data_IF_700484481746
#
_entry.id   IF_700484481746
#
_cell.length_a   1.000
_cell.length_b   1.000
_cell.length_c   1.000
_cell.angle_alpha   90.00
_cell.angle_beta   90.00
_cell.angle_gamma   90.00
#
_symmetry.space_group_name_H-M   'P 1'
#
loop_
_entity.id
_entity.type
_entity.pdbx_description
1 polymer ?
#
# COMPACT_ATOMS: atom_id res chain seq x y z
N UNK A 1 -22.79 19.55 5.91
CA UNK A 1 -23.64 20.19 4.61
C UNK A 1 -22.85 20.22 3.25
N UNK A 2 -22.94 19.68 2.11
CA UNK A 2 -22.36 18.95 0.83
C UNK A 2 -22.21 17.71 0.30
N UNK A 3 -23.44 17.25 -0.13
CA UNK A 3 -22.91 15.93 -0.80
C UNK A 3 -22.44 15.90 -1.94
N UNK A 4 -21.68 15.39 -2.98
CA UNK A 4 -21.77 15.09 -4.27
C UNK A 4 -21.86 13.78 -4.45
N UNK A 5 -23.21 13.08 -4.77
CA UNK A 5 -23.17 11.52 -5.35
C UNK A 5 -23.74 12.14 -6.78
N UNK A 6 -23.36 11.63 -8.06
CA UNK A 6 -24.60 11.26 -8.92
C UNK A 6 -23.44 11.17 -10.13
N UNK A 7 -23.74 9.81 -10.63
CA UNK A 7 -24.62 8.83 -11.62
C UNK A 7 -24.75 9.48 -13.18
N UNK A 8 -24.29 8.94 -14.06
CA UNK A 8 -24.19 9.17 -15.13
C UNK A 8 -25.67 8.96 -15.52
N UNK A 9 -26.26 9.98 -16.33
CA UNK A 9 -27.55 9.68 -17.33
C UNK A 9 -27.34 9.58 -18.78
N UNK A 10 -27.94 8.80 -19.28
CA UNK A 10 -27.90 8.48 -20.56
C UNK A 10 -28.74 9.68 -21.13
N UNK A 11 -28.54 10.55 -22.01
CA UNK A 11 -29.03 11.17 -23.35
C UNK A 11 -28.78 11.00 -24.22
N UNK A 12 -29.09 10.84 -25.46
CA UNK A 12 -29.20 10.71 -26.71
C UNK A 12 -29.23 11.88 -27.74
N UNK A 13 -28.61 12.10 -29.03
CA UNK A 13 -28.73 12.77 -30.02
C UNK A 13 -28.08 13.80 -30.14
N UNK A 14 -27.00 14.55 -31.36
CA UNK A 14 -27.33 14.46 -32.46
C UNK A 14 -25.96 14.75 -33.51
N UNK A 15 -26.16 14.59 -34.50
CA UNK A 15 -25.33 14.82 -35.90
C UNK A 15 -25.54 15.97 -35.94
N UNK A 16 -23.50 16.51 -36.73
CA UNK A 16 -23.50 16.86 -37.47
C UNK A 16 -21.43 16.86 -37.73
N UNK A 17 -21.08 15.70 -39.04
CA UNK A 17 -20.50 16.64 -40.22
C UNK A 17 -19.75 16.81 -40.38
N UNK A 18 -18.70 16.02 -41.35
CA UNK A 18 -17.74 16.45 -42.47
C UNK A 18 -16.53 17.47 -41.53
N UNK A 19 -15.40 16.78 -41.72
CA UNK A 19 -14.00 16.80 -41.66
C UNK A 19 -13.17 15.69 -42.52
N UNK A 20 -12.63 15.70 -43.68
CA UNK A 20 -11.77 14.99 -44.53
C UNK A 20 -11.01 15.47 -44.41
N UNK A 21 -9.40 15.24 -44.12
CA UNK A 21 -8.10 15.41 -44.49
C UNK A 21 -7.57 13.82 -44.25
N UNK A 22 -7.53 13.24 -45.98
CA UNK A 22 -6.73 12.44 -46.00
C UNK A 22 -5.08 12.84 -46.13
N UNK A 23 -4.34 12.26 -45.73
CA UNK A 23 -2.93 12.04 -45.88
C UNK A 23 -2.50 10.78 -45.81
N UNK A 24 -2.03 10.46 -47.12
CA UNK A 24 -1.37 9.09 -47.53
C UNK A 24 -0.09 9.42 -47.84
N UNK A 25 0.61 8.28 -46.82
CA UNK A 25 1.99 7.95 -46.88
C UNK A 25 2.20 6.98 -46.90
N UNK A 26 2.53 6.13 -48.08
CA UNK A 26 2.80 4.99 -48.12
C UNK A 26 4.56 4.74 -48.07
N UNK A 27 4.59 4.08 -47.51
CA UNK A 27 6.03 3.20 -47.20
C UNK A 27 5.98 2.24 -47.66
N UNK A 28 6.75 1.30 -49.05
CA UNK A 28 6.76 0.26 -48.97
C UNK A 28 7.80 -0.38 -48.54
N UNK A 29 8.15 -1.73 -48.62
CA UNK A 29 9.33 -2.77 -48.37
C UNK A 29 10.28 -2.53 -47.54
N UNK A 30 10.67 -3.62 -46.75
CA UNK A 30 11.91 -4.15 -46.78
C UNK A 30 11.52 -5.80 -46.29
N UNK A 31 11.35 -6.02 -47.31
CA UNK A 31 11.18 -7.82 -47.53
C UNK A 31 12.40 -8.58 -48.11
N UNK A 32 13.39 -8.74 -47.10
CA UNK A 32 14.71 -9.61 -47.15
C UNK A 32 14.98 -10.25 -45.12
N UNK A 33 14.90 -11.27 -45.12
CA UNK A 33 15.31 -12.58 -45.82
C UNK A 33 14.65 -13.84 -45.31
N UNK A 34 14.23 -14.40 -46.42
CA UNK A 34 14.42 -15.80 -46.39
C UNK A 34 15.22 -16.45 -47.02
N UNK A 35 16.81 -16.14 -46.30
CA UNK A 35 17.77 -16.82 -46.33
C UNK A 35 18.39 -18.22 -45.63
N UNK A 36 17.49 -18.93 -45.02
CA UNK A 36 17.42 -20.07 -44.47
C UNK A 36 16.25 -21.09 -45.09
N UNK A 37 17.08 -20.81 -46.44
CA UNK A 37 16.96 -22.68 -46.95
C UNK A 37 16.40 -23.89 -46.47
N UNK A 38 15.40 -23.56 -47.13
CA UNK A 38 14.40 -24.92 -47.51
C UNK A 38 15.11 -26.06 -47.66
N UNK A 39 15.66 -26.70 -46.82
CA UNK A 39 16.27 -27.92 -46.66
C UNK A 39 15.30 -29.10 -46.43
N UNK A 40 14.86 -29.25 -47.92
CA UNK A 40 13.46 -30.30 -47.57
C UNK A 40 14.33 -32.24 -47.34
N UNK A 41 14.78 -32.31 -46.14
CA UNK A 41 15.14 -33.04 -46.40
C UNK A 41 13.91 -34.53 -46.27
N UNK A 42 13.60 -35.34 -47.16
CA UNK A 42 12.31 -36.38 -46.92
C UNK A 42 13.36 -37.38 -46.03
N UNK A 43 12.58 -37.09 -44.42
CA UNK A 43 12.77 -38.19 -43.78
C UNK A 43 11.69 -39.25 -43.97
N UNK A 44 12.34 -40.40 -44.35
CA UNK A 44 10.71 -41.37 -44.82
C UNK A 44 10.80 -42.58 -43.71
N UNK A 45 11.19 -42.29 -42.57
CA UNK A 45 11.62 -43.33 -41.50
C UNK A 45 11.15 -42.42 -40.19
N UNK A 46 10.15 -41.80 -39.36
CA UNK A 46 9.82 -42.49 -37.92
C UNK A 46 8.32 -41.94 -37.86
N UNK A 47 7.59 -43.04 -37.81
CA UNK A 47 6.36 -42.97 -37.10
C UNK A 47 6.54 -42.17 -35.49
N UNK A 48 6.88 -41.49 -35.12
CA UNK A 48 6.70 -41.07 -33.70
C UNK A 48 5.43 -39.78 -33.70
N UNK A 49 5.13 -40.48 -33.21
CA UNK A 49 3.42 -39.37 -32.81
C UNK A 49 3.86 -38.26 -32.93
N UNK A 50 4.49 -36.94 -32.91
CA UNK A 50 4.85 -35.83 -32.63
C UNK A 50 3.75 -34.66 -32.31
N UNK A 51 3.63 -34.90 -31.23
CA UNK A 51 2.37 -33.74 -30.83
C UNK A 51 2.65 -32.81 -30.93
N UNK A 52 2.12 -31.84 -32.18
CA UNK A 52 2.57 -30.66 -32.28
C UNK A 52 1.88 -29.49 -31.80
N UNK A 53 2.54 -28.96 -30.39
CA UNK A 53 1.89 -28.63 -29.77
C UNK A 53 2.80 -26.88 -30.27
N UNK A 54 2.18 -26.39 -31.17
CA UNK A 54 2.08 -25.26 -31.95
C UNK A 54 1.02 -24.64 -31.65
N UNK A 55 0.50 -24.50 -30.87
CA UNK A 55 -1.02 -23.24 -30.82
C UNK A 55 0.00 -22.03 -29.22
N UNK A 56 0.03 -20.97 -30.00
CA UNK A 56 0.36 -19.78 -29.07
C UNK A 56 -1.25 -19.59 -28.67
N UNK A 57 -1.67 -20.64 -27.67
CA UNK A 57 -2.87 -20.91 -26.63
C UNK A 57 -3.14 -18.66 -26.39
N UNK A 58 -3.78 -18.73 -27.41
CA UNK A 58 -4.45 -17.54 -26.52
C UNK A 58 -4.63 -17.67 -25.16
N UNK A 59 -3.82 -16.77 -24.63
CA UNK A 59 -3.97 -17.14 -22.46
C UNK A 59 -5.05 -16.93 -21.98
N UNK A 60 -5.52 -18.20 -21.61
CA UNK A 60 -7.77 -18.50 -21.40
C UNK A 60 -7.69 -17.66 -20.28
N UNK A 61 -8.78 -16.51 -20.88
CA UNK A 61 -9.39 -15.47 -19.84
C UNK A 61 -10.42 -16.19 -19.32
N UNK A 62 -10.89 -15.65 -17.82
CA UNK A 62 -12.09 -16.05 -17.02
C UNK A 62 -13.09 -15.57 -17.19
N UNK A 63 -14.21 -15.58 -17.61
CA UNK A 63 -15.24 -15.32 -18.37
C UNK A 63 -16.85 -15.69 -17.53
N UNK A 64 -16.90 -16.51 -17.14
CA UNK A 64 -17.88 -17.10 -16.10
C UNK A 64 -16.89 -16.96 -14.64
N UNK A 65 -18.39 -16.86 -13.55
CA UNK A 65 -18.36 -17.05 -12.35
C UNK A 65 -17.71 -18.20 -11.60
N UNK A 66 -18.47 -19.29 -12.43
CA UNK A 66 -17.93 -20.77 -12.13
C UNK A 66 -16.76 -20.70 -12.50
N UNK A 67 -15.82 -20.58 -13.50
CA UNK A 67 -14.46 -20.11 -13.76
C UNK A 67 -13.66 -19.64 -12.82
N UNK A 68 -14.34 -18.78 -12.30
CA UNK A 68 -13.29 -17.73 -10.85
C UNK A 68 -13.52 -18.38 -9.50
N UNK A 69 -15.02 -19.85 -9.30
CA UNK A 69 -15.10 -20.48 -8.21
C UNK A 69 -14.64 -21.27 -8.13
N UNK A 70 -13.82 -22.25 -9.37
CA UNK A 70 -13.46 -23.33 -9.71
C UNK A 70 -11.43 -22.66 -9.22
N UNK A 71 -11.33 -21.75 -9.62
CA UNK A 71 -10.13 -20.99 -9.61
C UNK A 71 -9.77 -21.00 -8.05
N UNK A 72 -10.81 -20.44 -7.46
CA UNK A 72 -10.87 -19.80 -5.79
C UNK A 72 -10.09 -21.57 -5.34
N UNK A 73 -11.43 -22.61 -5.45
CA UNK A 73 -11.61 -23.88 -5.41
C UNK A 73 -10.14 -24.45 -5.59
N UNK A 74 -9.94 -24.29 -6.10
CA UNK A 74 -8.31 -24.63 -7.07
C UNK A 74 -7.12 -24.60 -6.03
N UNK A 75 -7.45 -22.96 -5.48
CA UNK A 75 -6.73 -22.58 -4.52
C UNK A 75 -6.31 -22.74 -3.16
N UNK A 76 -7.48 -23.35 -2.87
CA UNK A 76 -7.53 -23.65 -1.49
C UNK A 76 -8.57 -23.01 -0.58
N UNK A 77 -9.47 -22.02 -1.40
CA UNK A 77 -10.23 -21.32 -0.43
C UNK A 77 -11.94 -21.86 -1.05
N UNK A 78 -12.83 -22.01 0.25
CA UNK A 78 -13.94 -21.80 0.21
C UNK A 78 -15.25 -20.83 -0.43
N UNK A 79 -16.30 -21.03 -1.51
CA UNK A 79 -16.30 -20.07 -2.17
C UNK A 79 -18.10 -20.09 -1.73
N UNK A 80 -18.52 -19.30 -1.83
CA UNK A 80 -20.31 -18.90 -2.39
C UNK A 80 -19.84 -17.90 -3.49
N UNK A 81 -21.05 -18.28 -4.99
CA UNK A 81 -21.14 -17.60 -5.33
C UNK A 81 -22.91 -16.47 -5.19
N UNK A 82 -22.33 -15.49 -5.56
CA UNK A 82 -23.20 -14.29 -5.11
C UNK A 82 -23.83 -14.09 -6.54
N UNK A 83 -25.02 -12.63 -6.80
CA UNK A 83 -25.58 -12.41 -7.49
C UNK A 83 -24.36 -11.41 -8.12
N UNK A 84 -24.48 -11.25 -9.08
CA UNK A 84 -23.11 -10.76 -10.56
C UNK A 84 -22.42 -11.41 -10.63
N UNK A 85 -21.34 -10.73 -11.06
CA UNK A 85 -20.21 -11.38 -11.58
C UNK A 85 -19.35 -11.21 -10.59
N UNK A 86 -19.75 -11.61 -9.13
CA UNK A 86 -18.88 -11.43 -8.16
C UNK A 86 -18.93 -12.93 -7.21
N UNK A 87 -17.56 -13.69 -6.31
CA UNK A 87 -17.78 -14.83 -5.97
C UNK A 87 -17.04 -14.17 -4.66
N UNK A 88 -17.41 -14.49 -3.43
CA UNK A 88 -16.76 -14.58 -2.60
C UNK A 88 -16.30 -15.76 -1.54
N UNK A 89 -15.07 -15.41 -0.80
CA UNK A 89 -14.71 -16.08 -0.13
C UNK A 89 -14.16 -15.55 1.28
N UNK A 90 -13.28 -16.55 2.17
CA UNK A 90 -12.73 -16.09 3.25
C UNK A 90 -11.45 -16.22 3.16
N UNK A 91 -10.35 -15.00 4.05
CA UNK A 91 -8.98 -15.65 4.27
C UNK A 91 -8.89 -15.54 5.41
N UNK A 92 -8.06 -16.67 6.45
CA UNK A 92 -8.04 -16.40 7.73
C UNK A 92 -5.92 -15.95 7.67
N UNK A 93 -6.05 -14.67 8.33
CA UNK A 93 -4.84 -14.39 8.62
C UNK A 93 -4.46 -13.70 10.23
N UNK A 94 -4.00 -14.27 11.22
CA UNK A 94 -4.17 -14.33 12.96
C UNK A 94 -3.84 -13.00 12.98
N UNK A 95 -4.50 -11.93 13.83
CA UNK A 95 -5.56 -12.61 14.41
C UNK A 95 -6.63 -12.57 13.91
N UNK A 96 -7.61 -11.92 12.33
CA UNK A 96 -8.57 -11.60 11.54
C UNK A 96 -8.51 -12.76 10.35
N UNK A 97 -10.28 -12.70 10.04
CA UNK A 97 -10.60 -13.28 9.23
C UNK A 97 -11.15 -12.36 8.16
N UNK A 98 -10.50 -12.03 6.93
CA UNK A 98 -10.86 -11.15 6.19
C UNK A 98 -11.56 -12.08 5.41
N UNK A 99 -13.45 -11.31 5.06
CA UNK A 99 -14.10 -11.50 3.62
C UNK A 99 -13.51 -11.11 2.31
N UNK A 100 -13.08 -11.70 1.90
CA UNK A 100 -12.84 -11.31 0.35
C UNK A 100 -13.70 -11.91 -0.86
N UNK A 101 -13.34 -10.29 -1.78
CA UNK A 101 -14.45 -10.78 -3.01
C UNK A 101 -13.67 -10.88 -4.44
N UNK A 102 -14.26 -11.56 -4.99
CA UNK A 102 -13.65 -11.59 -6.52
C UNK A 102 -14.23 -11.21 -7.20
N UNK A 103 -14.44 -10.08 -8.18
CA UNK A 103 -15.59 -9.70 -9.63
C UNK A 103 -14.22 -9.83 -10.92
N UNK A 104 -15.21 -10.31 -11.59
CA UNK A 104 -14.64 -9.54 -13.14
C UNK A 104 -15.33 -8.20 -13.59
N UNK A 105 -14.37 -7.92 -14.05
CA UNK A 105 -14.47 -6.37 -14.67
C UNK A 105 -15.38 -6.75 -15.96
N UNK A 106 -16.20 -5.24 -16.03
CA UNK A 106 -17.20 -5.58 -17.19
C UNK A 106 -16.78 -5.95 -18.44
N UNK A 107 -15.53 -4.94 -18.44
CA UNK A 107 -14.33 -5.22 -20.02
C UNK A 107 -13.76 -6.66 -19.55
N UNK A 108 -14.02 -7.48 -19.14
CA UNK A 108 -13.64 -8.95 -18.63
C UNK A 108 -12.07 -8.82 -18.74
N UNK A 109 -11.37 -7.60 -18.58
CA UNK A 109 -10.18 -7.64 -18.68
C UNK A 109 -9.44 -7.63 -17.54
N UNK A 110 -10.10 -7.55 -16.58
CA UNK A 110 -9.13 -7.42 -15.15
C UNK A 110 -10.23 -8.58 -14.21
N UNK A 111 -9.59 -9.37 -13.07
CA UNK A 111 -10.22 -9.36 -11.87
C UNK A 111 -9.84 -8.27 -10.62
N UNK A 112 -11.17 -7.97 -9.68
CA UNK A 112 -11.04 -7.24 -9.38
C UNK A 112 -10.91 -8.15 -7.59
N UNK A 113 -9.86 -7.65 -6.82
CA UNK A 113 -9.80 -8.54 -5.38
C UNK A 113 -9.89 -7.62 -4.36
N UNK A 114 -11.17 -7.90 -3.41
CA UNK A 114 -11.56 -6.81 -2.92
C UNK A 114 -11.57 -7.50 -1.27
N UNK A 115 -10.82 -7.30 -0.62
CA UNK A 115 -10.76 -7.92 0.92
C UNK A 115 -11.02 -6.55 1.76
N UNK A 116 -12.05 -6.93 2.89
CA UNK A 116 -13.00 -6.44 3.88
C UNK A 116 -12.03 -6.13 4.69
N UNK A 117 -12.31 -4.92 5.50
CA UNK A 117 -10.80 -4.48 6.47
C UNK A 117 -11.94 -4.38 7.92
N UNK A 118 -12.47 -2.53 7.87
CA UNK A 118 -13.00 -2.54 9.50
C UNK A 118 -14.69 -2.04 8.20
N UNK A 119 -15.34 -2.64 9.10
CA UNK A 119 -16.87 -1.99 9.34
C UNK A 119 -17.36 -0.35 9.68
N UNK A 120 -17.51 0.31 9.23
CA UNK A 120 -17.71 1.51 8.72
C UNK A 120 -19.25 1.87 8.24
N UNK A 121 -20.09 2.45 8.61
CA UNK A 121 -21.11 3.25 8.75
C UNK A 121 -21.72 4.18 7.14
N UNK A 122 -20.90 5.23 7.82
CA UNK A 122 -20.58 6.20 6.88
C UNK A 122 -19.42 6.64 7.11
N UNK A 123 -18.38 7.34 5.53
CA UNK A 123 -17.44 7.43 5.20
C UNK A 123 -16.74 8.56 6.37
N UNK A 124 -17.95 9.66 6.91
CA UNK A 124 -17.40 10.77 7.52
C UNK A 124 -16.90 10.04 9.29
N UNK A 125 -17.31 8.34 9.34
CA UNK A 125 -16.98 8.18 10.92
C UNK A 125 -15.53 7.81 10.71
N UNK A 126 -15.11 7.83 9.30
CA UNK A 126 -13.58 7.46 9.29
C UNK A 126 -12.44 8.57 9.57
N UNK A 127 -11.46 8.89 10.62
CA UNK A 127 -10.74 9.74 11.16
C UNK A 127 -10.08 10.14 9.97
N UNK A 128 -9.57 11.43 9.70
CA UNK A 128 -9.13 12.08 8.50
C UNK A 128 -7.60 11.81 8.56
N UNK A 129 -6.77 11.47 10.04
CA UNK A 129 -5.71 11.00 10.06
C UNK A 129 -5.64 9.61 9.22
N UNK A 130 -6.55 8.56 9.53
CA UNK A 130 -6.86 7.00 9.27
C UNK A 130 -6.69 7.79 7.62
N UNK A 131 -7.68 7.96 6.92
CA UNK A 131 -7.54 8.47 5.57
C UNK A 131 -6.03 8.93 5.15
N UNK A 132 -5.73 9.94 5.31
CA UNK A 132 -4.21 10.16 5.48
C UNK A 132 -2.81 9.35 5.49
N UNK A 133 -3.84 7.95 6.76
CA UNK A 133 -2.63 7.18 6.42
C UNK A 133 -2.72 5.94 5.12
N UNK A 134 -4.24 5.95 4.88
CA UNK A 134 -4.22 4.59 3.74
C UNK A 134 -4.20 5.59 2.46
N UNK A 135 -4.21 6.95 1.98
CA UNK A 135 -3.74 7.08 0.65
C UNK A 135 -2.25 7.25 0.78
N UNK A 136 -1.60 7.67 1.79
CA UNK A 136 0.04 7.21 1.88
C UNK A 136 0.58 5.58 1.65
N UNK A 137 -0.45 5.13 2.57
CA UNK A 137 0.16 3.50 2.01
C UNK A 137 -0.78 3.01 0.62
N UNK A 138 -0.94 3.97 -0.04
CA UNK A 138 -1.51 3.75 -1.87
C UNK A 138 -0.36 4.44 -2.29
N UNK A 139 0.51 5.13 -2.25
CA UNK A 139 1.69 5.30 -2.35
C UNK A 139 2.86 4.72 -2.66
N UNK A 140 2.87 4.30 -1.61
CA UNK A 140 3.82 2.80 -1.65
C UNK A 140 3.45 1.84 -2.24
N UNK A 141 2.60 1.52 -2.36
CA UNK A 141 1.41 0.31 -3.25
C UNK A 141 0.45 0.32 -4.45
N UNK A 142 1.76 0.83 -5.19
CA UNK A 142 0.62 1.54 -6.51
C UNK A 142 -0.01 0.35 -7.23
N UNK A 143 -0.32 -1.38 -7.01
CA UNK A 143 -1.24 -1.72 -7.41
C UNK A 143 -2.22 -2.51 -6.23
N UNK A 144 -2.41 -1.52 -5.62
CA UNK A 144 -3.57 -1.94 -4.55
C UNK A 144 -3.37 -0.84 -3.50
N UNK A 145 -4.99 -0.91 -3.43
CA UNK A 145 -5.87 0.49 -3.21
C UNK A 145 -6.88 0.35 -2.05
N UNK A 146 -6.46 1.07 -0.40
CA UNK A 146 -7.26 1.57 0.40
C UNK A 146 -8.30 1.96 0.04
N UNK A 147 -9.58 1.81 0.08
CA UNK A 147 -10.63 2.45 0.12
C UNK A 147 -11.83 2.36 0.83
N UNK A 148 -13.01 2.92 0.86
CA UNK A 148 -14.35 2.73 1.29
C UNK A 148 -15.43 2.69 0.56
N UNK A 149 -15.72 1.38 0.81
CA UNK A 149 -16.67 1.02 0.08
C UNK A 149 -18.15 1.28 0.91
N UNK A 150 -19.28 2.18 0.14
CA UNK A 150 -20.23 2.40 0.17
C UNK A 150 -21.36 1.46 0.66
N UNK A 151 -21.31 0.38 -0.79
CA UNK A 151 -22.47 -0.40 -0.69
C UNK A 151 -22.46 -1.25 0.49
N UNK A 152 -21.26 -1.79 0.57
CA UNK A 152 -20.58 -3.06 1.68
C UNK A 152 -20.21 -2.07 3.11
N UNK A 153 -20.24 -0.52 3.51
CA UNK A 153 -20.01 -0.47 4.27
C UNK A 153 -19.17 -0.40 5.31
N UNK A 154 -17.68 -1.00 4.29
CA UNK A 154 -16.61 -0.95 4.93
C UNK A 154 -15.26 -0.60 4.41
N UNK A 155 -14.44 -0.63 5.17
CA UNK A 155 -13.41 0.05 4.15
C UNK A 155 -12.63 -1.33 3.71
N UNK A 156 -11.68 -1.19 2.51
CA UNK A 156 -11.25 -2.68 1.76
C UNK A 156 -10.16 -2.15 0.97
N UNK A 157 -9.13 -3.21 1.03
CA UNK A 157 -7.93 -3.11 0.39
C UNK A 157 -8.32 -3.74 -1.62
N UNK A 158 -8.07 -2.84 -2.25
CA UNK A 158 -8.80 -3.78 -3.45
C UNK A 158 -7.54 -3.76 -4.51
N UNK A 159 -6.95 -4.79 -4.78
CA UNK A 159 -5.77 -5.03 -6.05
C UNK A 159 -6.96 -5.17 -7.62
N UNK A 160 -5.90 -4.94 -8.89
CA UNK A 160 -6.69 -5.27 -9.78
C UNK A 160 -5.64 -6.39 -10.15
N UNK A 161 -6.00 -7.58 -10.77
CA UNK A 161 -5.32 -8.07 -11.56
C UNK A 161 -5.89 -8.66 -13.57
N UNK A 162 -4.88 -8.65 -13.94
CA UNK A 162 -5.06 -8.85 -15.36
C UNK A 162 -5.39 -10.83 -15.69
N UNK A 163 -6.48 -10.49 -16.17
CA UNK A 163 -7.66 -11.85 -16.19
C UNK A 163 -7.07 -12.88 -16.92
N UNK A 164 -5.98 -12.07 -18.41
CA UNK A 164 -5.44 -13.61 -19.44
C UNK A 164 -4.47 -14.09 -18.26
N UNK A 165 -4.68 -15.52 -18.66
CA UNK A 165 -4.08 -16.46 -17.87
C UNK A 165 -3.86 -16.51 -16.72
N UNK A 166 -4.65 -16.03 -15.58
CA UNK A 166 -4.96 -16.64 -14.14
C UNK A 166 -5.35 -17.73 -13.61
N UNK A 167 -4.18 -18.19 -12.87
CA UNK A 167 -5.00 -19.42 -12.34
C UNK A 167 -4.89 -19.37 -10.83
N UNK A 168 -5.52 -20.27 -10.53
CA UNK A 168 -5.78 -20.44 -8.78
C UNK A 168 -4.61 -20.09 -8.08
N UNK A 169 -3.28 -20.40 -8.16
CA UNK A 169 -2.13 -20.07 -7.82
C UNK A 169 -1.69 -18.73 -7.41
N UNK A 170 -1.97 -18.00 -9.02
CA UNK A 170 -1.82 -16.62 -8.90
C UNK A 170 -2.97 -15.73 -7.95
N UNK A 171 -4.20 -16.32 -8.02
CA UNK A 171 -5.22 -15.35 -7.08
C UNK A 171 -4.76 -15.79 -5.63
N UNK A 172 -4.31 -17.48 -5.14
CA UNK A 172 -4.20 -17.18 -3.77
C UNK A 172 -2.82 -16.74 -3.31
N UNK A 173 -1.80 -15.94 -4.30
CA UNK A 173 -0.80 -15.45 -3.85
C UNK A 173 -1.08 -14.00 -3.70
N UNK A 174 -1.98 -13.87 -4.74
CA UNK A 174 -2.67 -12.07 -4.07
C UNK A 174 -3.45 -12.05 -3.06
N UNK A 175 -4.41 -12.67 -2.38
CA UNK A 175 -4.72 -12.82 -1.85
C UNK A 175 -4.27 -12.97 -0.83
N UNK A 176 -3.37 -13.71 -0.69
CA UNK A 176 -2.25 -13.72 0.78
C UNK A 176 -1.84 -12.83 0.58
N UNK A 177 -1.06 -11.97 -0.64
CA UNK A 177 -0.44 -10.24 -0.82
C UNK A 177 -1.16 -9.12 0.74
N UNK A 178 -2.74 -9.53 0.18
CA UNK A 178 -3.36 -8.31 0.44
C UNK A 178 -3.17 -8.73 1.88
N UNK A 179 -3.74 -9.99 2.42
CA UNK A 179 -3.96 -10.32 4.23
C UNK A 179 -2.48 -9.88 4.87
N UNK A 180 -1.78 -10.04 4.39
CA UNK A 180 -0.37 -9.78 4.45
C UNK A 180 -0.36 -8.14 5.02
N UNK A 181 -0.30 -7.58 3.78
CA UNK A 181 -0.30 -6.17 3.83
C UNK A 181 -1.69 -5.48 4.75
N UNK A 182 -2.64 -6.36 4.76
CA UNK A 182 -3.77 -5.60 6.00
C UNK A 182 -3.16 -5.88 7.17
N UNK A 183 -2.95 -6.64 7.47
CA UNK A 183 -2.01 -6.79 8.79
C UNK A 183 -1.04 -6.16 9.12
N UNK A 184 0.41 -5.61 8.26
CA UNK A 184 1.27 -5.05 8.61
C UNK A 184 0.58 -3.49 8.41
N UNK A 185 -0.12 -3.20 8.22
CA UNK A 185 -1.23 -2.14 7.77
C UNK A 185 -2.49 -1.58 9.30
N UNK A 186 -2.41 -2.44 9.71
CA UNK A 186 -3.48 -2.65 10.93
C UNK A 186 -3.66 -1.54 11.47
N UNK A 187 -2.41 -1.03 12.41
CA UNK A 187 -2.43 0.73 12.48
C UNK A 187 -3.05 1.89 12.20
N UNK A 188 -3.03 1.61 10.72
CA UNK A 188 -3.38 2.62 9.60
C UNK A 188 -5.04 2.55 9.29
N UNK A 189 -6.05 1.68 9.36
CA UNK A 189 -7.39 1.36 9.17
C UNK A 189 -7.83 0.69 10.06
N UNK A 190 -7.63 -0.16 11.13
CA UNK A 190 -8.24 -0.11 12.48
C UNK A 190 -8.67 1.29 13.50
N UNK A 191 -10.06 1.37 12.68
CA UNK A 191 -10.68 2.18 13.46
C UNK A 191 -10.63 1.87 15.31
N UNK A 192 -9.71 2.91 16.25
CA UNK A 192 -10.52 2.56 17.67
C UNK A 192 -11.61 2.58 17.82
N UNK A 193 -12.38 1.58 18.20
CA UNK A 193 -13.82 1.68 18.95
C UNK A 193 -13.36 2.33 20.37
N UNK A 194 -14.23 3.65 20.48
CA UNK A 194 -14.29 4.65 21.20
C UNK A 194 -14.67 3.53 22.22
N UNK A 195 -13.90 3.27 23.25
CA UNK A 195 -13.57 2.72 24.44
C UNK A 195 -14.37 3.55 25.73
N UNK A 196 -15.53 3.26 25.32
CA UNK A 196 -16.40 3.97 26.62
C UNK A 196 -16.40 4.02 28.04
N UNK A 197 -15.33 4.94 28.23
CA UNK A 197 -14.70 4.65 29.86
C UNK A 197 -15.84 5.04 30.74
N UNK A 198 -16.23 4.15 31.51
CA UNK A 198 -17.46 4.74 32.76
C UNK A 198 -16.15 5.41 33.66
N UNK A 199 -16.71 6.63 33.64
CA UNK A 199 -17.04 7.70 34.72
C UNK A 199 -17.19 6.58 35.87
N UNK A 200 -16.16 6.28 36.59
CA UNK A 200 -16.16 5.96 37.94
C UNK A 200 -15.97 6.91 38.43
N UNK A 201 -17.40 6.77 39.14
CA UNK A 201 -17.13 8.32 40.59
C UNK A 201 -15.67 8.67 41.86
N UNK A 202 -15.52 9.53 41.84
CA UNK A 202 -14.70 10.02 43.19
C UNK A 202 -15.30 9.20 44.61
N UNK A 203 -14.65 9.18 45.57
CA UNK A 203 -14.96 9.35 46.57
C UNK A 203 -14.10 10.52 47.47
N UNK A 204 -14.52 11.58 48.15
CA UNK A 204 -14.02 12.85 48.48
C UNK A 204 -13.75 12.13 50.27
N UNK A 205 -12.63 12.80 50.42
CA UNK A 205 -12.28 12.91 51.24
C UNK A 205 -11.21 13.97 52.00
N UNK A 206 -11.13 15.44 52.47
CA UNK A 206 -10.51 16.03 53.43
C UNK A 206 -9.50 16.58 53.35
N UNK A 207 -8.67 17.26 52.72
CA UNK A 207 -8.56 18.74 53.66
C UNK A 207 -7.20 18.36 54.67
N UNK A 208 -5.89 18.87 53.72
CA UNK A 208 -5.00 20.28 55.02
C UNK A 208 -4.36 20.64 54.11
N UNK A 209 -3.91 21.41 53.58
CA UNK A 209 -3.11 22.58 53.46
C UNK A 209 -2.33 22.95 54.62
N UNK A 210 -1.48 23.92 54.54
CA UNK A 210 -0.67 24.58 53.70
C UNK A 210 1.10 24.62 53.94
N UNK A 211 1.63 24.82 52.54
CA UNK A 211 2.88 25.43 52.45
C UNK A 211 3.77 25.67 51.25
N UNK A 212 3.59 26.70 50.61
CA UNK A 212 4.43 27.35 49.45
C UNK A 212 5.30 26.70 49.00
N UNK A 213 5.45 26.91 47.54
CA UNK A 213 6.43 26.91 46.67
C UNK A 213 6.55 25.85 46.00
N UNK A 214 7.54 25.93 44.52
CA UNK A 214 7.32 26.38 43.40
C UNK A 214 6.55 25.31 42.64
N UNK A 215 6.18 26.01 40.92
CA UNK A 215 6.12 25.38 39.78
C UNK A 215 6.47 23.87 39.17
N UNK A 216 5.78 22.93 39.03
CA UNK A 216 6.45 21.68 38.43
C UNK A 216 8.09 22.08 37.49
N UNK A 217 9.08 20.73 38.00
CA UNK A 217 10.24 21.65 37.34
C UNK A 217 9.46 20.92 35.84
N UNK A 218 10.21 21.42 34.47
CA UNK A 218 10.37 20.97 33.08
C UNK A 218 11.28 19.86 33.36
N UNK A 219 10.75 18.92 33.23
CA UNK A 219 11.66 17.70 33.27
C UNK A 219 12.42 17.71 32.18
N UNK A 220 13.94 18.79 32.23
CA UNK A 220 15.32 18.67 31.83
C UNK A 220 15.43 17.04 30.56
N UNK A 221 15.31 17.20 29.04
CA UNK A 221 15.53 15.91 28.81
C UNK A 221 17.38 15.26 29.08
N UNK A 222 17.40 13.81 29.11
CA UNK A 222 18.34 13.37 29.26
C UNK A 222 19.68 13.66 28.70
N UNK A 223 20.34 14.75 29.03
CA UNK A 223 21.55 15.36 27.73
C UNK A 223 22.74 14.20 27.46
N UNK A 224 22.71 13.42 28.13
CA UNK A 224 23.64 12.19 27.87
C UNK A 224 23.60 11.38 26.32
N UNK A 225 22.32 10.78 26.22
CA UNK A 225 21.89 10.88 24.98
C UNK A 225 22.11 11.60 23.59
N UNK A 226 21.42 12.95 23.43
CA UNK A 226 21.79 13.81 22.88
C UNK A 226 23.39 13.63 22.08
N UNK A 227 24.57 14.00 23.04
CA UNK A 227 25.69 13.94 22.41
C UNK A 227 26.42 13.19 21.85
N UNK A 228 25.57 12.10 22.04
CA UNK A 228 26.02 11.09 20.52
C UNK A 228 25.38 11.53 19.35
N UNK A 229 24.17 11.93 19.36
CA UNK A 229 23.45 12.02 18.06
C UNK A 229 23.61 13.19 17.47
N UNK A 230 24.55 14.70 18.49
CA UNK A 230 24.53 15.29 17.30
C UNK A 230 25.66 15.36 16.01
N UNK A 231 25.57 15.74 15.48
CA UNK A 231 26.41 16.30 14.07
C UNK A 231 25.76 15.69 12.64
N UNK A 232 26.16 15.78 11.53
CA UNK A 232 25.28 15.07 10.30
C UNK A 232 25.61 14.38 10.05
N UNK A 233 24.37 13.48 9.69
CA UNK A 233 24.10 11.72 8.75
C UNK A 233 23.81 11.84 7.75
N UNK A 234 23.97 10.61 7.45
CA UNK A 234 23.77 10.24 5.87
C UNK A 234 23.42 8.58 6.10
N UNK A 235 21.96 8.21 5.29
CA UNK A 235 21.56 7.25 4.83
C UNK A 235 21.09 7.05 3.91
N UNK A 236 21.28 5.86 2.64
CA UNK A 236 20.96 5.55 1.30
C UNK A 236 19.91 4.41 1.98
N UNK A 237 18.59 4.26 1.12
CA UNK A 237 17.89 3.09 1.90
C UNK A 237 17.51 2.31 0.10
N UNK A 238 17.53 2.98 -1.16
CA UNK A 238 17.85 2.45 -2.23
C UNK A 238 18.63 3.22 -2.88
N UNK A 239 18.74 2.57 -4.21
CA UNK A 239 19.19 4.06 -5.13
C UNK A 239 18.62 5.19 -5.89
N UNK A 240 17.30 5.28 -5.56
CA UNK A 240 16.69 6.09 -5.99
C UNK A 240 15.82 7.12 -4.43
N UNK A 241 16.24 6.71 -2.89
CA UNK A 241 15.94 6.90 -2.04
C UNK A 241 17.31 7.05 -0.87
N UNK A 242 17.54 8.34 -0.59
CA UNK A 242 18.11 8.56 0.66
C UNK A 242 17.78 9.96 1.68
N UNK A 243 18.42 9.82 2.69
CA UNK A 243 18.52 10.99 3.89
C UNK A 243 19.43 11.28 4.06
N UNK A 244 19.37 12.61 4.68
CA UNK A 244 20.85 13.18 5.18
C UNK A 244 20.08 14.01 6.76
N UNK A 245 20.45 14.29 7.64
CA UNK A 245 19.85 14.78 8.51
C UNK A 245 21.31 15.49 9.71
N UNK A 246 21.13 16.93 9.90
CA UNK A 246 21.89 17.15 10.85
C UNK A 246 20.88 17.38 12.33
N UNK A 247 21.64 17.19 13.13
CA UNK A 247 21.16 17.30 15.05
C UNK A 247 22.32 18.02 15.78
N UNK A 248 21.45 18.98 16.31
CA UNK A 248 22.19 20.31 16.92
C UNK A 248 22.42 20.23 18.59
N UNK A 249 22.70 20.15 19.48
CA UNK A 249 23.04 20.80 20.60
C UNK A 249 22.11 20.99 21.24
N UNK A 250 21.45 22.17 20.63
CA UNK A 250 20.15 22.88 20.79
C UNK A 250 19.06 22.17 20.93
N UNK A 251 18.94 20.57 20.34
CA UNK A 251 17.61 19.92 20.34
C UNK A 251 16.94 20.09 19.26
N UNK A 252 17.54 21.29 17.80
CA UNK A 252 16.86 21.18 16.48
C UNK A 252 17.61 20.54 15.53
N UNK A 253 16.67 20.75 14.51
CA UNK A 253 17.85 19.40 13.76
C UNK A 253 17.22 19.42 12.06
N UNK A 254 17.85 19.47 11.03
CA UNK A 254 17.11 19.73 9.63
C UNK A 254 17.70 18.39 8.85
N UNK A 255 16.19 17.97 8.74
CA UNK A 255 16.58 16.78 7.60
C UNK A 255 15.78 16.75 6.09
N UNK A 256 16.75 16.30 5.26
CA UNK A 256 16.56 16.67 3.84
C UNK A 256 16.18 14.99 3.70
N UNK A 257 15.07 14.32 2.78
CA UNK A 257 15.05 13.00 1.97
C UNK A 257 14.67 13.49 0.67
N UNK A 258 15.26 12.36 -0.31
CA UNK A 258 15.41 12.90 -1.65
C UNK A 258 14.67 11.30 -1.78
N UNK A 259 13.82 11.77 -2.17
CA UNK A 259 12.91 10.42 -2.87
C UNK A 259 12.87 10.21 -4.50
N UNK A 260 12.92 9.51 -5.64
CA UNK A 260 12.46 9.53 -7.05
C UNK A 260 13.20 11.17 -7.57
N UNK A 261 14.48 11.36 -7.16
CA UNK A 261 14.81 12.80 -7.66
C UNK A 261 14.26 14.11 -7.21
N UNK A 262 12.97 13.56 -6.19
CA UNK A 262 12.47 14.93 -5.72
C UNK A 262 12.78 15.23 -4.35
N UNK A 263 13.65 16.70 -3.58
CA UNK A 263 14.09 17.04 -2.77
C UNK A 263 13.11 17.82 -1.57
N UNK A 264 13.05 16.84 -0.12
CA UNK A 264 12.09 17.45 0.53
C UNK A 264 12.95 17.78 1.83
N UNK A 265 12.75 19.23 2.31
CA UNK A 265 13.90 19.43 3.74
C UNK A 265 12.53 20.13 4.84
N UNK A 266 12.98 19.62 6.00
CA UNK A 266 12.45 19.54 7.25
C UNK A 266 13.27 20.26 8.16
N UNK A 267 12.74 21.14 8.86
CA UNK A 267 13.11 22.14 9.93
C UNK A 267 12.39 21.95 11.58
N UNK A 268 12.90 21.27 12.63
CA UNK A 268 12.29 21.00 13.83
C UNK A 268 12.83 20.81 14.91
N UNK A 269 12.29 20.57 15.86
CA UNK A 269 13.30 19.78 17.07
C UNK A 269 13.28 18.30 17.31
N UNK A 270 13.72 17.93 18.27
CA UNK A 270 14.47 16.20 18.15
C UNK A 270 14.35 16.37 20.05
N UNK A 271 13.90 14.80 19.86
CA UNK A 271 14.02 14.56 21.42
C UNK A 271 14.36 12.89 21.23
N UNK A 272 15.00 12.42 22.54
CA UNK A 272 15.89 10.99 22.43
C UNK A 272 15.14 10.40 24.07
N UNK A 273 14.14 9.66 24.02
CA UNK A 273 13.92 9.13 25.43
C UNK A 273 13.93 7.84 25.49
N UNK A 274 14.70 7.10 26.31
CA UNK A 274 15.42 5.76 25.90
C UNK A 274 15.96 5.06 24.70
N UNK A 275 14.98 4.55 24.49
CA UNK A 275 15.86 4.36 22.78
C UNK A 275 14.69 4.67 21.96
N UNK A 276 13.73 5.74 22.41
CA UNK A 276 12.88 6.47 21.46
C UNK A 276 13.63 7.85 20.38
N UNK A 277 13.49 7.47 20.04
CA UNK A 277 13.56 8.88 19.02
C UNK A 277 12.83 9.58 18.26
N UNK A 278 12.29 10.70 18.67
CA UNK A 278 11.09 11.63 17.97
C UNK A 278 11.81 13.01 17.38
N UNK A 279 11.30 13.15 16.17
CA UNK A 279 11.15 14.64 15.01
C UNK A 279 10.24 15.21 15.13
N UNK A 280 10.21 16.51 15.30
CA UNK A 280 8.59 17.09 15.41
C UNK A 280 9.24 18.98 14.53
N UNK A 281 8.47 18.92 13.28
CA UNK A 281 8.74 20.06 13.02
C UNK A 281 7.99 20.18 11.39
N UNK A 282 7.54 20.92 10.81
CA UNK A 282 7.11 21.73 9.49
C UNK A 282 6.35 20.66 8.87
N UNK A 283 5.39 20.29 10.23
CA UNK A 283 4.01 19.15 9.39
C UNK A 283 4.61 17.39 9.30
N UNK A 284 5.84 17.16 9.80
CA UNK A 284 5.84 16.20 10.02
C UNK A 284 6.25 15.65 11.95
N UNK A 285 5.80 14.37 11.59
CA UNK A 285 6.30 13.90 13.08
C UNK A 285 6.82 12.61 12.94
N UNK A 286 7.81 12.22 13.70
CA UNK A 286 8.68 11.31 13.12
C UNK A 286 8.95 10.73 14.34
N UNK A 287 8.53 9.17 14.91
CA UNK A 287 8.83 8.57 15.97
C UNK A 287 9.67 7.28 15.64
N UNK A 288 10.40 6.67 16.23
CA UNK A 288 11.06 5.33 15.96
C UNK A 288 12.28 4.85 16.61
N UNK A 289 12.35 4.02 16.61
CA UNK A 289 13.41 3.14 17.88
C UNK A 289 14.70 3.50 16.97
N UNK A 290 15.44 3.76 18.07
CA UNK A 290 17.05 4.17 17.84
C UNK A 290 17.99 3.71 18.76
N UNK A 291 19.28 2.79 17.75
CA UNK A 291 20.20 2.23 18.33
C UNK A 291 21.36 2.77 17.85
N UNK A 292 22.29 3.36 18.31
CA UNK A 292 23.82 3.91 18.57
C UNK A 292 24.33 2.54 18.35
N UNK A 293 25.30 2.81 16.93
CA UNK A 293 26.60 1.73 16.93
C UNK A 293 27.80 2.07 16.96
N UNK A 294 27.53 3.14 18.19
CA UNK A 294 29.00 3.83 18.12
C UNK A 294 28.86 5.19 18.07
N UNK A 295 30.12 6.31 17.78
CA UNK A 295 30.12 7.96 17.29
C UNK A 295 30.04 7.76 15.92
N UNK A 296 30.11 6.93 15.13
CA UNK A 296 30.19 7.10 13.45
C UNK A 296 28.72 6.65 12.54
N UNK A 297 27.92 5.86 13.49
CA UNK A 297 26.91 5.35 13.16
C UNK A 297 25.56 4.95 14.40
N UNK A 298 24.61 4.97 13.39
CA UNK A 298 23.01 4.55 14.15
C UNK A 298 22.53 3.76 13.15
N UNK A 299 21.24 2.77 13.75
CA UNK A 299 20.08 2.77 13.02
C UNK A 299 18.99 3.35 13.81
N UNK A 300 18.00 3.32 13.07
CA UNK A 300 16.72 4.26 12.96
C UNK A 300 15.78 3.18 12.53
N UNK A 301 14.66 2.80 13.24
CA UNK A 301 13.72 2.21 12.59
C UNK A 301 12.21 2.43 13.13
N UNK A 302 11.87 3.60 12.12
CA UNK A 302 10.79 4.41 11.94
C UNK A 302 9.53 3.57 12.97
N UNK A 303 8.68 3.93 13.46
CA UNK A 303 7.97 3.55 14.37
C UNK A 303 6.63 2.50 13.35
N UNK A 304 6.31 3.37 12.21
CA UNK A 304 5.41 2.55 11.25
C UNK A 304 6.42 1.62 9.99
N UNK A 305 7.54 1.76 10.30
CA UNK A 305 8.37 0.33 9.28
C UNK A 305 9.04 -0.53 10.16
N UNK A 306 9.19 -1.94 9.93
CA UNK A 306 10.53 -2.71 10.32
C UNK A 306 11.32 -2.65 9.78
N UNK A 307 11.74 -1.71 8.64
CA UNK A 307 12.94 -1.80 8.10
C UNK A 307 13.76 -0.52 8.77
N UNK A 308 15.17 -1.14 9.33
CA UNK A 308 15.95 -0.04 9.92
C UNK A 308 16.82 0.60 8.46
N UNK A 309 16.88 1.63 9.05
CA UNK A 309 17.55 3.11 8.09
C UNK A 309 19.00 2.90 8.62
N UNK A 310 20.28 2.82 8.40
CA UNK A 310 21.48 2.56 8.81
C UNK A 310 21.80 4.18 8.23
N UNK A 311 21.97 5.10 9.18
CA UNK A 311 23.07 6.47 9.61
C UNK A 311 24.31 6.06 9.50
N UNK A 312 24.74 6.89 8.35
CA UNK A 312 26.65 7.06 9.03
C UNK A 312 26.99 8.42 9.00
N UNK A 313 27.71 8.84 9.78
CA UNK A 313 27.81 10.36 10.38
C UNK A 313 28.50 10.50 8.93
N UNK A 314 27.93 11.89 8.65
CA UNK A 314 28.50 12.01 7.21
C UNK A 314 30.13 13.42 7.12
N UNK A 315 30.91 12.78 6.56
CA UNK A 315 32.25 13.36 6.56
C UNK A 315 32.18 14.51 5.67
#
# INVERSE_FOLDING_TARGET
MCFFLNRICRTTIQTFATGLVAVMMTNAQAQQDELFSSLRGTSVFDTVTATTTSGTSAASRVTSIDDVASLLRTAGFETTTLDGRLVSTSKEQDPWTFPVLVEISDDEHHLIVSLGLAVVKDAKEVPAATWIGMLTANQKHPSIQFAYNPDRTRTEVICQIPNAGVDGLTLRDKINQLAILARDTDSVWKLESPKSTPASESPDSSLTNPTQNPAPPAVAPDSASLSSLTGRWSAARSASEAFAAEFKADGSFVLVHVSQGKQTRTTGSFSVRGTTLTLSGDGLTLSGSFLSKGDDAFDFTPANTNAAINFKRAK
#
